data_IF_606731979715
#
_entry.id   IF_606731979715
#
_cell.length_a   1.000
_cell.length_b   1.000
_cell.length_c   1.000
_cell.angle_alpha   90.00
_cell.angle_beta   90.00
_cell.angle_gamma   90.00
#
_symmetry.space_group_name_H-M   'P 1'
#
loop_
_entity.id
_entity.type
_entity.pdbx_description
1 polymer ?
#
# COMPACT_ATOMS: atom_id res chain seq x y z
N UNK A 1 64.81 1.24 -28.38
CA UNK A 1 63.04 0.94 -29.28
C UNK A 1 62.56 0.98 -27.42
N UNK A 2 61.54 1.29 -27.21
CA UNK A 2 60.94 1.00 -25.89
C UNK A 2 59.81 0.96 -26.32
N UNK A 3 58.83 0.17 -26.17
CA UNK A 3 57.31 -0.33 -26.47
C UNK A 3 56.69 0.06 -24.93
N UNK A 4 56.09 0.95 -24.72
CA UNK A 4 55.39 1.92 -24.09
C UNK A 4 53.16 0.47 -23.78
N UNK A 5 53.75 -0.12 -23.21
CA UNK A 5 52.15 -0.91 -22.92
C UNK A 5 51.15 -0.03 -22.37
N UNK A 6 50.37 0.65 -22.99
CA UNK A 6 49.31 1.71 -22.07
C UNK A 6 48.31 0.14 -21.84
N UNK A 7 48.29 0.11 -20.41
CA UNK A 7 46.88 -0.58 -19.95
C UNK A 7 45.48 0.12 -19.63
N UNK A 8 45.05 -0.23 -20.44
CA UNK A 8 43.54 0.66 -20.46
C UNK A 8 42.36 0.11 -19.35
N UNK A 9 42.48 0.61 -18.40
CA UNK A 9 41.81 -0.06 -17.05
C UNK A 9 40.37 0.20 -17.18
N UNK A 10 39.37 -0.19 -17.81
CA UNK A 10 38.01 -0.09 -17.78
C UNK A 10 37.14 -0.28 -16.64
N UNK A 11 36.69 1.00 -16.02
CA UNK A 11 36.15 0.98 -14.72
C UNK A 11 34.49 0.53 -15.27
N UNK A 12 34.15 -0.43 -15.16
CA UNK A 12 32.65 -0.84 -15.23
C UNK A 12 31.79 -0.53 -13.87
N UNK A 13 31.37 0.76 -14.14
CA UNK A 13 30.20 1.11 -12.98
C UNK A 13 29.40 0.36 -13.20
N UNK A 14 29.16 -0.61 -12.59
CA UNK A 14 27.74 -1.11 -11.97
C UNK A 14 27.11 -0.09 -11.00
N UNK A 15 25.79 0.16 -12.29
CA UNK A 15 24.96 0.72 -11.23
C UNK A 15 23.93 -0.06 -10.90
N UNK A 16 24.33 -0.69 -9.73
CA UNK A 16 23.23 -0.87 -9.01
C UNK A 16 21.80 0.04 -8.79
N UNK A 17 20.94 -0.79 -9.84
CA UNK A 17 19.38 -0.21 -9.59
C UNK A 17 18.95 -1.02 -8.28
N UNK A 18 18.96 0.22 -7.39
CA UNK A 18 18.02 -0.29 -6.33
C UNK A 18 16.78 -0.07 -6.39
N UNK A 19 16.32 -1.28 -6.96
CA UNK A 19 14.56 -1.72 -7.62
C UNK A 19 13.98 -0.95 -6.16
N UNK A 20 12.57 -0.12 -6.13
CA UNK A 20 12.05 0.10 -4.77
C UNK A 20 11.11 -1.61 -4.88
N UNK A 21 11.39 -1.75 -3.06
CA UNK A 21 10.52 -3.10 -2.98
C UNK A 21 9.04 -2.96 -3.50
N UNK A 22 8.79 -4.24 -4.14
CA UNK A 22 7.67 -4.02 -4.07
C UNK A 22 6.58 -4.29 -3.12
N UNK A 23 5.03 -3.22 -3.30
CA UNK A 23 4.73 -3.16 -1.94
C UNK A 23 3.67 -5.05 -1.47
N UNK A 24 3.92 -4.95 -0.17
CA UNK A 24 3.62 -6.08 0.47
C UNK A 24 2.51 -6.35 1.22
N UNK A 25 1.43 -6.79 1.00
CA UNK A 25 0.06 -6.81 1.56
C UNK A 25 0.30 -7.21 3.18
N UNK A 26 1.26 -7.90 3.26
CA UNK A 26 1.65 -8.95 4.71
C UNK A 26 2.00 -8.16 5.61
N UNK A 27 2.56 -6.73 5.19
CA UNK A 27 3.62 -5.66 5.90
C UNK A 27 2.21 -4.50 6.17
N UNK A 28 1.39 -4.65 4.82
CA UNK A 28 0.17 -3.51 4.78
C UNK A 28 -0.41 -3.84 6.17
N UNK A 29 -0.88 -5.22 6.12
CA UNK A 29 -1.85 -5.17 7.00
C UNK A 29 -1.57 -4.79 8.57
N UNK A 30 0.09 -5.01 8.97
CA UNK A 30 0.56 -4.92 10.11
C UNK A 30 0.59 -3.22 10.34
N UNK A 31 0.24 -2.91 9.55
CA UNK A 31 1.11 -1.22 9.24
C UNK A 31 -0.58 -0.95 9.23
N UNK A 32 -1.67 -1.02 8.83
CA UNK A 32 -2.58 -0.80 9.13
C UNK A 32 -3.43 -1.07 10.20
N UNK A 33 -3.09 -2.19 10.98
CA UNK A 33 -3.22 -2.02 12.36
C UNK A 33 -2.38 -1.31 13.06
N UNK A 34 -1.14 -1.06 12.84
CA UNK A 34 -0.25 -0.30 13.68
C UNK A 34 -0.74 1.16 13.80
N UNK A 35 -1.28 1.86 12.46
CA UNK A 35 -1.33 3.06 12.21
C UNK A 35 -2.85 3.68 12.70
N UNK A 36 -3.42 2.63 13.41
CA UNK A 36 -4.47 2.48 14.08
C UNK A 36 -6.10 2.51 12.97
N UNK A 37 -5.80 2.54 11.55
CA UNK A 37 -6.94 2.31 10.25
C UNK A 37 -8.06 1.68 10.94
N UNK A 38 -7.63 0.66 11.25
CA UNK A 38 -8.86 -0.64 11.53
C UNK A 38 -9.90 0.37 12.92
N UNK A 39 -9.08 1.14 13.49
CA UNK A 39 -10.30 1.60 14.93
C UNK A 39 -11.58 2.09 13.67
N UNK A 40 -11.64 2.70 13.06
CA UNK A 40 -12.75 3.30 11.73
C UNK A 40 -13.15 2.27 10.87
N UNK A 41 -11.99 1.78 10.33
CA UNK A 41 -12.12 1.26 8.89
C UNK A 41 -13.07 -0.23 9.44
N UNK A 42 -12.51 -0.72 10.67
CA UNK A 42 -12.58 -2.61 10.50
C UNK A 42 -11.16 -3.11 10.42
N UNK A 43 -10.86 -4.60 10.99
CA UNK A 43 -9.66 -4.52 10.91
C UNK A 43 -9.56 -5.18 8.77
N UNK A 44 -10.46 -5.44 8.56
CA UNK A 44 -10.63 -5.73 7.26
C UNK A 44 -10.93 -4.68 6.01
N UNK A 45 -11.13 -3.52 6.73
CA UNK A 45 -11.45 -2.25 5.95
C UNK A 45 -12.62 -2.19 4.74
N UNK A 46 -13.55 -3.01 6.13
CA UNK A 46 -14.99 -3.65 5.90
C UNK A 46 -15.99 -2.34 6.05
N UNK A 47 -15.45 -1.38 7.28
CA UNK A 47 -15.97 0.09 7.94
C UNK A 47 -17.39 -0.43 9.11
N UNK A 48 -17.94 0.30 9.50
CA UNK A 48 -18.27 0.44 10.69
C UNK A 48 -18.69 1.80 10.98
N UNK A 49 -19.55 1.59 12.19
CA UNK A 49 -20.25 3.00 12.67
C UNK A 49 -19.05 4.64 12.82
N UNK A 50 -18.06 4.11 13.25
CA UNK A 50 -16.83 5.23 13.00
C UNK A 50 -16.37 5.45 11.45
N UNK A 51 -16.60 4.66 10.53
CA UNK A 51 -15.57 5.28 9.11
C UNK A 51 -16.50 4.42 7.94
N UNK A 52 -16.31 5.01 6.99
CA UNK A 52 -16.80 4.29 5.62
C UNK A 52 -15.94 2.42 5.24
N UNK A 53 -16.78 2.18 4.37
CA UNK A 53 -15.84 0.66 4.19
C UNK A 53 -14.99 1.33 2.87
N UNK A 54 -13.81 0.68 2.88
CA UNK A 54 -12.39 1.09 2.54
C UNK A 54 -12.06 -0.56 1.44
N UNK A 55 -12.54 -1.41 1.74
CA UNK A 55 -12.09 -2.77 0.97
C UNK A 55 -13.61 -3.28 0.95
N UNK A 56 -13.39 -4.75 0.31
CA UNK A 56 -12.55 -4.60 -1.01
C UNK A 56 -12.70 -3.41 -1.92
N UNK A 57 -11.96 -3.34 -3.10
CA UNK A 57 -11.73 -2.72 -3.74
C UNK A 57 -11.50 -1.28 -3.25
N UNK A 58 -10.38 -0.52 -2.91
CA UNK A 58 -10.25 0.58 -2.51
C UNK A 58 -10.36 1.51 -3.33
N UNK A 59 -10.28 2.91 -3.00
CA UNK A 59 -10.32 3.53 -4.52
C UNK A 59 -8.54 3.63 -4.61
N UNK A 60 -8.82 4.30 -6.28
CA UNK A 60 -7.15 4.14 -7.09
C UNK A 60 -6.02 4.71 -6.05
N UNK A 61 -4.88 4.62 -6.03
CA UNK A 61 -3.76 4.83 -5.17
C UNK A 61 -3.74 5.99 -5.23
N UNK A 62 -3.61 7.09 -6.14
CA UNK A 62 -3.52 8.53 -6.05
C UNK A 62 -4.79 9.18 -5.34
N UNK A 63 -5.54 8.63 -5.56
CA UNK A 63 -6.89 9.37 -4.69
C UNK A 63 -7.08 9.18 -3.61
N UNK A 64 -6.66 7.73 -3.30
CA UNK A 64 -6.43 7.18 -1.69
C UNK A 64 -5.57 8.01 -1.21
N UNK A 65 -4.40 8.31 -1.63
CA UNK A 65 -3.04 8.89 -1.65
C UNK A 65 -3.79 10.52 -0.98
N UNK A 66 -3.76 11.25 -2.02
CA UNK A 66 -4.67 12.80 -2.01
C UNK A 66 -5.70 12.80 -0.82
N UNK A 67 -6.43 11.67 -0.92
CA UNK A 67 -7.77 11.78 0.60
C UNK A 67 -7.00 12.00 2.35
N UNK A 68 -5.75 11.09 2.17
CA UNK A 68 -5.44 10.52 3.02
C UNK A 68 -4.43 11.85 3.70
N UNK A 69 -3.90 12.00 2.84
CA UNK A 69 -3.17 13.67 3.10
C UNK A 69 -3.94 14.94 3.19
N UNK A 70 -5.27 15.04 2.75
CA UNK A 70 -5.77 16.35 2.68
C UNK A 70 -7.69 16.37 3.31
N UNK A 71 -7.96 15.28 3.92
CA UNK A 71 -9.05 14.91 4.51
C UNK A 71 -9.29 15.81 6.01
N UNK A 72 -10.23 16.23 5.96
CA UNK A 72 -11.06 16.99 7.08
C UNK A 72 -12.03 15.95 7.97
N UNK A 73 -12.39 16.66 8.93
CA UNK A 73 -13.42 16.26 9.71
C UNK A 73 -13.10 15.22 10.63
N UNK A 74 -13.77 13.63 10.84
CA UNK A 74 -13.28 13.00 11.96
C UNK A 74 -11.82 12.18 11.58
N UNK A 75 -11.65 11.62 10.52
CA UNK A 75 -10.55 11.09 10.36
C UNK A 75 -9.24 11.92 9.74
N UNK A 76 -8.49 11.67 10.80
CA UNK A 76 -7.53 12.76 10.86
C UNK A 76 -6.23 13.01 9.52
N UNK A 77 -5.62 14.15 9.11
CA UNK A 77 -4.79 14.02 7.69
C UNK A 77 -3.61 13.01 8.48
N UNK A 78 -3.07 12.13 7.72
CA UNK A 78 -1.69 11.87 7.48
C UNK A 78 -0.74 12.35 6.38
N UNK A 79 -0.14 12.90 7.30
CA UNK A 79 1.45 13.71 6.50
C UNK A 79 2.14 12.52 6.26
N UNK A 80 3.28 13.05 4.96
CA UNK A 80 4.23 11.80 4.75
C UNK A 80 5.23 12.10 5.41
N UNK A 81 5.57 12.20 6.67
CA UNK A 81 6.44 11.93 7.82
C UNK A 81 5.48 11.23 8.74
N UNK A 82 4.56 11.16 8.82
CA UNK A 82 3.55 10.32 9.82
C UNK A 82 3.78 8.89 8.89
N UNK A 83 2.95 9.08 7.53
CA UNK A 83 2.65 7.87 7.10
C UNK A 83 3.57 7.78 5.51
N UNK A 84 4.74 7.65 5.63
CA UNK A 84 5.23 7.54 4.14
C UNK A 84 4.61 6.97 3.11
N UNK A 85 4.69 7.60 1.25
CA UNK A 85 4.31 6.92 0.57
C UNK A 85 4.12 5.40 0.57
N UNK A 86 5.40 4.85 1.16
CA UNK A 86 5.79 3.70 0.46
C UNK A 86 4.90 2.82 1.48
N UNK A 87 4.81 3.41 3.10
CA UNK A 87 4.29 2.68 3.85
C UNK A 87 3.07 2.58 3.56
N UNK A 88 2.24 3.73 3.06
CA UNK A 88 0.74 3.73 2.04
C UNK A 88 0.42 2.95 1.02
N UNK A 89 1.49 2.28 0.17
CA UNK A 89 1.71 1.56 -0.54
C UNK A 89 1.54 0.19 -0.32
N UNK A 90 2.14 -0.22 0.92
CA UNK A 90 2.06 -1.71 1.66
C UNK A 90 0.52 -1.72 1.90
N UNK A 91 0.08 -0.97 2.79
CA UNK A 91 -1.58 -0.54 3.14
C UNK A 91 -2.36 -0.79 2.17
N UNK A 92 -2.09 -0.14 0.72
CA UNK A 92 -2.87 -0.62 -0.30
C UNK A 92 -2.84 -1.81 -0.69
N UNK A 93 -1.68 -2.44 -0.77
CA UNK A 93 -1.63 -3.52 -0.90
C UNK A 93 -2.48 -4.70 -0.52
N UNK A 94 -2.33 -4.42 1.01
CA UNK A 94 -3.35 -4.97 2.19
C UNK A 94 -4.91 -4.92 1.44
N UNK A 95 -5.07 -3.73 1.34
CA UNK A 95 -6.63 -3.55 0.85
C UNK A 95 -7.01 -4.08 -0.31
N UNK A 96 -6.46 -4.19 -1.37
CA UNK A 96 -6.31 -5.04 -2.22
C UNK A 96 -6.59 -6.54 -2.32
N UNK A 97 -5.79 -6.45 -1.64
CA UNK A 97 -5.69 -8.13 -1.22
C UNK A 97 -7.06 -8.91 -0.25
N UNK A 98 -7.63 -8.02 -0.18
CA UNK A 98 -9.08 -8.65 0.85
C UNK A 98 -9.82 -8.99 -0.44
N UNK A 99 -10.74 -10.09 -0.24
CA UNK A 99 -11.39 -10.64 -1.17
C UNK A 99 -12.84 -9.69 -1.65
N UNK A 100 -13.50 -10.14 -2.29
CA UNK A 100 -14.95 -9.57 -2.43
C UNK A 100 -15.57 -11.13 -1.46
N UNK A 101 -17.15 -10.58 -1.28
CA UNK A 101 -17.58 -10.71 -0.50
C UNK A 101 -18.30 -12.01 -1.52
N UNK A 102 -18.99 -13.29 -1.54
CA UNK A 102 -20.08 -13.83 -1.94
C UNK A 102 -20.85 -12.97 -2.52
N UNK A 103 -21.61 -13.65 -4.09
CA UNK A 103 -22.57 -13.16 -4.37
C UNK A 103 -23.65 -13.51 -3.56
N UNK A 104 -24.74 -12.71 -3.57
CA UNK A 104 -26.11 -13.16 -2.58
C UNK A 104 -26.56 -14.32 -3.42
N UNK A 105 -26.51 -14.66 -4.72
CA UNK A 105 -26.86 -16.16 -5.45
C UNK A 105 -26.08 -16.93 -4.85
N UNK A 106 -24.89 -16.73 -4.77
CA UNK A 106 -24.12 -17.82 -3.60
C UNK A 106 -23.78 -17.89 -2.58
N UNK A 107 -24.88 -17.45 -1.52
CA UNK A 107 -25.32 -17.78 -0.08
C UNK A 107 -26.74 -18.57 0.25
N UNK A 108 -26.24 -20.12 0.72
CA UNK A 108 -27.27 -20.78 1.00
C UNK A 108 -27.88 -20.47 1.24
N UNK A 109 -27.85 -19.93 2.31
CA UNK A 109 -29.02 -19.26 3.35
C UNK A 109 -29.95 -18.25 2.67
N UNK A 110 -29.31 -17.38 1.82
CA UNK A 110 -30.38 -16.59 1.06
C UNK A 110 -31.37 -17.20 -0.40
N UNK A 111 -30.99 -18.22 -0.24
CA UNK A 111 -31.99 -19.06 -1.54
C UNK A 111 -33.12 -19.43 -0.77
N UNK A 112 -33.89 -18.90 0.31
CA UNK A 112 -35.14 -19.59 0.61
C UNK A 112 -36.10 -18.77 -0.46
#
# INVERSE_FOLDING_TARGET
MRCAFVSAFAIALLFANAAAAEPSATNGHALFVKVGCYQCHGYQGQGGAAGPRIAPDPLPFDGLAAFVRTTSGEMPPYTTTLLSDGVLADIYAYLQSIPRPPALADVPLLKQ
#
